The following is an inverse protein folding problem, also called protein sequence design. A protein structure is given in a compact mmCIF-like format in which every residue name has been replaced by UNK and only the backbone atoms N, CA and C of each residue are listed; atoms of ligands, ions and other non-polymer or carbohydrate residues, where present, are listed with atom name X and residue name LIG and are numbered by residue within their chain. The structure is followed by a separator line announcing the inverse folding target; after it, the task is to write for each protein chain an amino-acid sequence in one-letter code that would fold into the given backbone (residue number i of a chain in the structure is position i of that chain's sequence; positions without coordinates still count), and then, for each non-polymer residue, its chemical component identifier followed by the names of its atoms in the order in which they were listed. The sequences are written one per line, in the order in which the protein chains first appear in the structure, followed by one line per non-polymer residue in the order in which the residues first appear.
data_IF_171548951308
#
_entry.id   IF_171548951308
#
_cell.length_a   1.000
_cell.length_b   1.000
_cell.length_c   1.000
_cell.angle_alpha   90.00
_cell.angle_beta   90.00
_cell.angle_gamma   90.00
#
_symmetry.space_group_name_H-M   'P 1'
#
loop_
_entity.id
_entity.type
_entity.pdbx_description
1 polymer ?
#
# COMPACT_ATOMS: atom_id res chain seq x y z
N UNK A 1 -26.93 -15.69 -35.26
CA UNK A 1 -26.49 -14.08 -33.91
C UNK A 1 -27.06 -14.69 -32.69
N UNK A 2 -27.72 -15.71 -32.26
CA UNK A 2 -27.98 -16.20 -30.76
C UNK A 2 -26.61 -16.90 -30.52
N UNK A 3 -25.97 -17.89 -31.55
CA UNK A 3 -24.55 -18.57 -31.14
C UNK A 3 -23.22 -17.00 -30.34
N UNK A 4 -23.24 -15.85 -31.23
CA UNK A 4 -22.63 -14.85 -30.81
C UNK A 4 -22.75 -14.05 -29.95
N UNK A 5 -24.66 -14.01 -29.78
CA UNK A 5 -24.42 -13.34 -27.86
C UNK A 5 -24.60 -14.27 -27.05
N UNK A 6 -24.35 -15.37 -26.85
CA UNK A 6 -24.00 -16.65 -25.82
C UNK A 6 -22.37 -16.27 -25.37
N UNK A 7 -21.56 -16.21 -26.56
CA UNK A 7 -20.01 -16.48 -26.81
C UNK A 7 -19.65 -14.75 -25.97
N UNK A 8 -20.21 -13.72 -26.53
CA UNK A 8 -20.32 -12.45 -25.85
C UNK A 8 -20.61 -12.14 -24.44
N UNK A 9 -21.88 -12.67 -23.75
CA UNK A 9 -22.48 -12.43 -22.80
C UNK A 9 -21.06 -13.68 -21.47
N UNK A 10 -20.64 -14.08 -22.18
CA UNK A 10 -19.67 -15.39 -21.37
C UNK A 10 -18.30 -14.95 -21.73
N UNK A 11 -17.71 -14.16 -22.79
CA UNK A 11 -16.09 -13.85 -22.38
C UNK A 11 -16.23 -12.69 -22.24
N UNK A 12 -17.06 -11.60 -22.32
CA UNK A 12 -17.18 -9.92 -22.15
C UNK A 12 -16.60 -10.12 -20.50
N UNK A 13 -17.72 -10.95 -19.45
CA UNK A 13 -16.97 -10.65 -17.75
C UNK A 13 -15.53 -11.40 -17.71
N UNK A 14 -15.38 -12.63 -18.37
CA UNK A 14 -14.12 -13.04 -18.32
C UNK A 14 -13.05 -12.47 -18.60
N UNK A 15 -13.01 -11.80 -19.61
CA UNK A 15 -12.20 -10.52 -20.52
C UNK A 15 -11.91 -8.99 -19.19
N UNK A 16 -13.06 -8.89 -19.21
CA UNK A 16 -13.10 -8.00 -18.24
C UNK A 16 -12.47 -8.28 -16.25
N UNK A 17 -12.44 -9.51 -16.19
CA UNK A 17 -11.98 -10.28 -14.27
C UNK A 17 -10.62 -10.44 -14.95
N UNK A 18 -10.06 -11.28 -15.78
CA UNK A 18 -9.07 -11.28 -16.52
C UNK A 18 -8.42 -10.01 -16.36
N UNK A 19 -8.56 -9.11 -17.06
CA UNK A 19 -8.24 -7.71 -17.12
C UNK A 19 -7.88 -6.41 -16.23
N UNK A 20 -8.92 -7.15 -14.88
CA UNK A 20 -8.65 -6.22 -13.84
C UNK A 20 -7.95 -6.94 -13.19
N UNK A 21 -7.49 -8.50 -12.83
CA UNK A 21 -6.94 -8.91 -12.09
C UNK A 21 -5.47 -8.94 -12.74
N UNK A 22 -4.91 -8.74 -13.74
CA UNK A 22 -3.92 -8.34 -14.57
C UNK A 22 -3.06 -6.85 -14.34
N UNK A 23 -4.36 -6.01 -14.27
CA UNK A 23 -4.06 -4.76 -13.61
C UNK A 23 -3.83 -4.64 -12.16
N UNK A 24 -4.66 -5.23 -11.44
CA UNK A 24 -4.25 -5.47 -10.05
C UNK A 24 -2.48 -5.96 -9.41
N UNK A 25 -2.19 -7.10 -9.99
CA UNK A 25 -0.96 -7.41 -10.26
C UNK A 25 0.11 -6.82 -10.91
N UNK A 26 -0.15 -5.77 -12.05
CA UNK A 26 1.11 -5.18 -12.61
C UNK A 26 1.14 -3.67 -11.75
N UNK A 27 0.22 -3.26 -10.97
CA UNK A 27 0.16 -2.49 -9.82
C UNK A 27 1.15 -2.33 -8.30
N UNK A 28 1.52 -3.19 -8.65
CA UNK A 28 2.96 -3.88 -7.42
C UNK A 28 1.89 -3.62 -5.99
N UNK A 29 0.86 -3.72 -5.89
CA UNK A 29 0.38 -3.34 -4.47
C UNK A 29 -0.32 -4.75 -3.80
N UNK A 30 0.02 -5.88 -4.22
CA UNK A 30 -0.06 -7.25 -4.00
C UNK A 30 -0.18 -7.57 -2.48
N UNK A 31 0.83 -6.70 -1.66
CA UNK A 31 1.22 -6.59 -0.71
C UNK A 31 -0.08 -5.79 0.41
N UNK A 32 -0.68 -5.56 0.18
CA UNK A 32 -1.54 -3.98 0.39
C UNK A 32 -2.72 -5.06 0.45
N UNK A 33 -2.98 -5.61 -0.35
CA UNK A 33 -4.50 -6.96 -0.50
C UNK A 33 -4.75 -7.37 -0.34
N UNK A 34 -3.57 -8.29 0.49
CA UNK A 34 -3.65 -9.28 0.96
C UNK A 34 -3.49 -9.43 2.61
N UNK A 35 -3.68 -8.06 2.99
CA UNK A 35 -3.48 -7.62 4.59
C UNK A 35 -4.95 -7.97 5.19
N UNK A 36 -4.72 -8.68 5.80
CA UNK A 36 -6.67 -9.25 6.87
C UNK A 36 -6.12 -8.48 7.87
N UNK A 37 -5.90 -7.38 8.35
CA UNK A 37 -6.01 -6.15 9.07
C UNK A 37 -6.50 -7.27 10.76
N UNK A 38 -5.55 -7.95 10.62
CA UNK A 38 -5.23 -8.90 11.92
C UNK A 38 -4.57 -8.65 13.69
N UNK A 39 -3.89 -7.12 12.80
CA UNK A 39 -3.39 -6.17 14.21
C UNK A 39 -1.76 -6.78 14.59
N UNK A 40 -1.38 -7.85 14.31
CA UNK A 40 -0.69 -8.51 15.13
C UNK A 40 0.92 -7.39 14.74
N UNK A 41 1.16 -7.08 13.69
CA UNK A 41 2.07 -6.21 13.37
C UNK A 41 2.42 -4.91 13.84
N UNK A 42 1.23 -4.30 14.80
CA UNK A 42 1.20 -3.47 15.45
C UNK A 42 1.92 -4.05 17.29
N UNK A 43 1.42 -4.75 18.08
CA UNK A 43 2.04 -5.14 18.66
C UNK A 43 3.41 -5.60 18.79
N UNK A 44 3.87 -5.94 17.49
CA UNK A 44 5.48 -6.30 17.27
C UNK A 44 6.19 -5.04 16.88
N UNK A 45 5.17 -3.94 16.48
CA UNK A 45 6.04 -2.63 16.06
C UNK A 45 6.50 -1.72 17.67
N UNK A 46 8.00 -1.34 17.65
CA UNK A 46 8.53 -0.72 18.45
C UNK A 46 7.75 0.74 18.64
N UNK A 47 7.80 1.89 17.52
CA UNK A 47 6.98 2.79 17.66
C UNK A 47 5.49 3.01 17.51
N UNK A 48 4.59 2.00 17.83
CA UNK A 48 3.48 2.04 18.06
C UNK A 48 3.60 1.80 20.17
N UNK A 49 4.16 1.01 20.03
CA UNK A 49 4.71 0.85 21.56
C UNK A 49 4.84 1.71 22.36
N UNK A 50 5.96 2.82 22.03
CA UNK A 50 6.65 4.51 21.77
C UNK A 50 5.74 5.41 22.14
N UNK A 51 4.64 5.36 20.61
CA UNK A 51 4.00 6.42 20.49
C UNK A 51 2.87 6.06 20.62
N UNK A 52 2.25 4.76 20.59
CA UNK A 52 0.70 5.03 20.67
C UNK A 52 0.16 5.33 19.58
N UNK A 53 -1.38 6.03 19.71
CA UNK A 53 -2.03 6.62 18.69
C UNK A 53 -1.53 7.37 17.71
N UNK A 54 -0.44 8.42 18.31
CA UNK A 54 0.39 9.10 17.32
C UNK A 54 1.28 8.66 16.31
N UNK A 55 1.59 7.52 16.25
CA UNK A 55 1.68 6.93 14.87
C UNK A 55 1.16 5.89 14.00
N UNK A 56 0.52 5.75 13.15
CA UNK A 56 -0.57 4.86 12.71
C UNK A 56 -0.21 3.28 12.69
N UNK A 57 1.24 2.89 12.58
CA UNK A 57 1.86 1.60 12.97
C UNK A 57 1.52 1.04 11.56
N UNK A 58 2.42 -0.50 11.28
CA UNK A 58 2.32 -1.12 10.40
C UNK A 58 1.13 -1.41 9.76
N UNK A 59 0.26 -1.65 10.25
CA UNK A 59 -1.41 -1.86 9.63
C UNK A 59 -2.28 -0.71 9.25
N UNK A 60 -1.90 0.64 10.17
CA UNK A 60 -2.24 1.82 9.41
C UNK A 60 -2.00 2.42 8.22
N UNK A 61 -0.15 2.03 8.07
CA UNK A 61 0.31 2.16 6.53
C UNK A 61 -0.36 1.50 5.65
N UNK A 62 -0.27 0.02 5.62
CA UNK A 62 -1.30 -1.27 4.67
C UNK A 62 -2.39 -0.34 4.46
N UNK A 63 -3.12 -0.08 5.86
CA UNK A 63 -5.03 0.95 5.00
C UNK A 63 -4.65 1.79 4.49
N UNK A 64 -3.54 2.92 4.72
CA UNK A 64 -3.47 4.18 3.73
C UNK A 64 -3.26 3.28 2.47
N UNK A 65 -2.24 2.75 2.35
CA UNK A 65 -1.61 2.21 0.29
C UNK A 65 -2.91 1.78 0.14
N UNK A 66 -3.91 0.92 0.92
CA UNK A 66 -5.12 0.35 0.55
C UNK A 66 -6.13 1.61 -0.24
N UNK A 67 -6.23 2.29 0.83
CA UNK A 67 -7.34 3.58 0.44
C UNK A 67 -6.98 4.36 -0.32
N UNK A 68 -5.85 4.68 -0.60
CA UNK A 68 -4.68 5.70 -1.22
C UNK A 68 -4.71 6.94 -0.32
N UNK A 69 -4.91 6.75 0.75
CA UNK A 69 -5.02 7.98 1.89
C UNK A 69 -3.57 7.70 2.64
N UNK A 70 -2.52 8.01 1.77
CA UNK A 70 -1.22 8.09 2.02
C UNK A 70 -0.82 9.54 2.57
N UNK A 71 -1.20 10.51 2.10
CA UNK A 71 -0.77 11.86 2.39
C UNK A 71 -1.35 12.05 4.28
N UNK A 72 -2.85 11.31 4.76
CA UNK A 72 -3.04 11.44 6.06
C UNK A 72 -2.10 10.48 7.08
N UNK A 73 -1.17 9.16 6.30
CA UNK A 73 -0.52 8.64 6.80
C UNK A 73 0.64 9.47 7.29
N UNK A 74 1.10 10.21 6.03
CA UNK A 74 2.62 10.85 6.24
C UNK A 74 2.39 12.19 7.41
N UNK A 75 1.01 12.69 7.19
CA UNK A 75 1.15 13.60 8.35
C UNK A 75 0.73 13.16 9.48
N UNK A 76 0.08 11.92 9.55
CA UNK A 76 0.31 11.13 10.85
C UNK A 76 1.69 10.14 11.30
N UNK A 77 2.68 10.74 10.66
CA UNK A 77 4.21 10.32 10.72
C UNK A 77 4.27 9.10 10.71
N UNK A 78 3.57 8.69 9.84
CA UNK A 78 4.16 7.22 8.49
C UNK A 78 5.62 7.41 8.62
N UNK A 79 6.55 8.54 8.00
CA UNK A 79 7.47 8.35 7.55
C UNK A 79 8.98 8.12 8.99
N UNK A 80 8.18 8.74 9.97
CA UNK A 80 9.13 7.71 11.48
C UNK A 80 9.74 6.24 11.24
N UNK A 81 8.86 5.36 10.31
CA UNK A 81 8.92 4.08 10.28
C UNK A 81 10.70 3.76 10.16
N UNK A 82 10.88 2.86 11.55
CA UNK A 82 12.38 2.91 11.13
C UNK A 82 12.91 2.00 10.55
N UNK A 83 11.95 1.30 9.28
CA UNK A 83 12.46 -0.13 8.33
C UNK A 83 13.03 -1.26 9.16
N UNK A 84 12.71 -1.09 10.53
CA UNK A 84 13.10 -2.37 11.53
C UNK A 84 12.85 -4.07 11.03
N UNK A 85 11.98 -3.69 9.98
CA UNK A 85 11.53 -5.22 9.75
C UNK A 85 10.58 -6.23 10.96
N UNK A 86 10.05 -5.62 11.94
CA UNK A 86 9.40 -6.56 13.33
C UNK A 86 8.24 -6.59 12.69
N UNK A 87 7.60 -5.82 12.08
CA UNK A 87 6.23 -6.38 11.57
C UNK A 87 6.40 -7.27 10.20
N UNK A 88 6.99 -7.69 9.53
CA UNK A 88 7.36 -8.73 8.74
C UNK A 88 7.61 -10.00 9.30
N UNK A 89 8.57 -9.80 10.22
CA UNK A 89 8.60 -11.24 11.47
C UNK A 89 7.60 -11.99 11.91
N UNK A 90 6.64 -11.05 11.68
CA UNK A 90 5.31 -11.49 12.64
C UNK A 90 4.35 -11.72 11.91
N UNK A 91 4.35 -11.05 10.66
CA UNK A 91 2.88 -11.49 9.82
C UNK A 91 2.87 -12.73 9.10
N UNK A 92 1.78 -13.41 9.49
CA UNK A 92 0.98 -14.90 9.00
C UNK A 92 1.39 -14.58 7.46
N UNK A 93 0.98 -13.76 6.77
CA UNK A 93 1.18 -13.41 4.96
C UNK A 93 2.56 -12.71 4.52
N UNK A 94 3.15 -13.17 5.70
CA UNK A 94 4.89 -12.43 4.90
C UNK A 94 4.97 -10.95 4.17
N UNK A 95 3.89 -9.85 4.72
CA UNK A 95 4.02 -8.68 4.60
C UNK A 95 4.55 -7.90 4.53
N UNK A 96 4.89 -6.81 4.21
CA UNK A 96 6.28 -5.66 4.46
C UNK A 96 5.96 -4.43 4.72
N UNK A 97 5.22 -4.32 5.48
CA UNK A 97 4.63 -2.30 5.70
C UNK A 97 5.73 -1.61 5.40
N UNK A 98 6.94 -1.85 5.70
CA UNK A 98 8.05 -0.68 5.69
C UNK A 98 8.19 -0.47 4.10
N UNK A 99 8.30 -1.39 2.63
CA UNK A 99 8.21 -1.34 1.95
C UNK A 99 7.78 0.47 1.23
N UNK A 100 5.93 0.09 1.37
CA UNK A 100 5.45 1.09 1.36
C UNK A 100 5.76 2.46 2.10
N UNK A 101 6.36 2.61 3.07
CA UNK A 101 6.94 3.66 3.51
C UNK A 101 7.82 4.35 2.99
N UNK A 102 8.85 2.83 2.45
CA UNK A 102 10.61 3.90 1.40
C UNK A 102 10.13 3.70 -0.18
N UNK A 103 8.92 2.99 -0.09
CA UNK A 103 8.31 4.24 -1.50
C UNK A 103 7.55 5.25 -1.85
N UNK A 104 7.07 5.28 -0.43
CA UNK A 104 6.36 7.34 0.16
C UNK A 104 7.89 8.44 0.48
N UNK A 105 8.69 7.73 1.08
CA UNK A 105 10.15 8.32 0.84
C UNK A 105 10.52 9.01 -0.13
N UNK A 106 10.84 7.83 -1.29
CA UNK A 106 11.57 7.58 -2.53
C UNK A 106 10.07 8.31 -4.07
N UNK A 107 8.65 8.79 -3.14
CA UNK A 107 7.90 9.57 -3.98
C UNK A 107 8.21 11.07 -3.84
N UNK A 108 8.43 11.48 -2.59
CA UNK A 108 8.21 12.82 -1.75
C UNK A 108 9.92 13.21 -2.14
N UNK A 109 10.80 12.35 -2.45
CA UNK A 109 11.93 12.92 -2.55
C UNK A 109 12.30 13.35 -4.21
N UNK A 110 11.36 12.71 -5.22
CA UNK A 110 11.47 13.03 -6.55
C UNK A 110 10.64 14.13 -6.51
N UNK A 111 9.20 14.54 -5.73
CA UNK A 111 9.16 15.60 -5.57
C UNK A 111 9.41 17.35 -5.07
N UNK A 112 10.48 16.85 -4.10
CA UNK A 112 11.02 17.79 -3.70
C UNK A 112 12.61 18.10 -4.66
N UNK A 113 12.63 17.46 -5.15
CA UNK A 113 13.56 17.30 -6.36
C UNK A 113 13.10 18.21 -7.83
N UNK A 114 12.04 18.05 -7.77
CA UNK A 114 11.18 18.75 -8.74
C UNK A 114 10.53 20.43 -8.30
N UNK A 115 10.69 20.26 -7.13
CA UNK A 115 10.64 21.66 -6.43
C UNK A 115 11.36 22.34 -6.59
N UNK A 116 13.14 22.02 -5.99
CA UNK A 116 14.31 22.68 -6.72
C UNK A 116 14.44 22.89 -7.72
N UNK A 117 13.95 21.87 -8.40
CA UNK A 117 14.04 23.05 -10.19
C UNK A 117 13.49 23.26 -10.57
N UNK A 118 12.50 24.20 -9.94
CA UNK A 118 11.79 25.36 -10.03
C UNK A 118 11.94 26.41 -9.31
N UNK A 119 12.93 26.73 -9.18
CA UNK A 119 13.30 27.83 -8.31
C UNK A 119 12.42 28.82 -7.86
N UNK A 120 12.46 29.91 -7.18
CA UNK A 120 11.77 31.24 -7.36
C UNK A 120 12.20 32.13 -8.75
N UNK A 121 11.17 32.49 -8.96
CA UNK A 121 11.06 33.45 -10.24
C UNK A 121 11.00 34.77 -9.85
#
# INVERSE_FOLDING_TARGET
MLEAMEIAVVMLPVVLVAGMLVRLVARGQAQVLLCMECELCMGACPLCAKRGEAFPGPKGILAAAKTGKVEAAIAAGALDCTSCGACTRVCPRGLAPQVEVERWRAAAEREGTRGAARGPA
#
